data_IF_664061449154
#
_entry.id   IF_664061449154
#
_cell.length_a   1.000
_cell.length_b   1.000
_cell.length_c   1.000
_cell.angle_alpha   90.00
_cell.angle_beta   90.00
_cell.angle_gamma   90.00
#
_symmetry.space_group_name_H-M   'P 1'
#
loop_
_entity.id
_entity.type
_entity.pdbx_description
1 polymer ?
#
# COMPACT_ATOMS: atom_id res chain seq x y z
N UNK A 1 0.44 -3.41 28.19
CA UNK A 1 0.07 -4.40 27.31
C UNK A 1 0.53 -3.02 26.01
N UNK A 2 0.99 -3.34 25.74
CA UNK A 2 1.53 -2.20 23.70
C UNK A 2 0.50 -3.01 23.22
N UNK A 3 0.27 -1.68 22.23
CA UNK A 3 -0.53 -2.10 20.92
C UNK A 3 0.19 -1.34 19.80
N UNK A 4 -0.14 -1.96 18.57
CA UNK A 4 0.15 -1.73 17.76
C UNK A 4 -1.26 -1.42 16.54
N UNK A 5 -1.63 -0.19 16.48
CA UNK A 5 -2.83 -0.11 15.19
C UNK A 5 -2.34 -0.10 13.49
N UNK A 6 -3.06 -0.67 12.57
CA UNK A 6 -2.56 -0.93 11.45
C UNK A 6 -4.40 -1.01 10.83
N UNK A 7 -4.54 0.03 9.99
CA UNK A 7 -5.67 -0.56 9.18
C UNK A 7 -5.29 -0.42 7.71
N UNK A 8 -6.54 -1.69 7.56
CA UNK A 8 -6.02 -2.31 6.39
C UNK A 8 -7.40 -1.82 5.26
N UNK A 9 -7.27 -1.35 4.36
CA UNK A 9 -8.43 -0.72 3.42
C UNK A 9 -8.39 -2.31 2.26
N UNK A 10 -9.48 -2.54 1.73
CA UNK A 10 -9.62 -4.00 0.25
C UNK A 10 -9.92 -3.45 -1.02
N UNK A 11 -9.30 -3.75 -1.54
CA UNK A 11 -8.91 -3.64 -3.07
C UNK A 11 -9.48 -4.55 -3.99
N UNK A 12 -10.55 -4.62 -4.23
CA UNK A 12 -11.72 -5.27 -5.05
C UNK A 12 -11.05 -5.65 -6.67
N UNK A 13 -11.31 -6.78 -7.06
CA UNK A 13 -11.70 -6.80 -8.71
C UNK A 13 -12.95 -6.58 -8.97
N UNK A 14 -12.92 -6.71 -10.81
CA UNK A 14 -13.87 -6.58 -11.21
C UNK A 14 -15.53 -7.21 -10.91
N UNK A 15 -14.88 -8.07 -9.98
CA UNK A 15 -16.30 -9.16 -9.69
C UNK A 15 -16.66 -8.75 -7.98
N UNK A 16 -16.00 -7.50 -7.34
CA UNK A 16 -16.74 -7.57 -6.01
C UNK A 16 -15.76 -8.31 -5.10
N UNK A 17 -14.86 -9.20 -5.13
CA UNK A 17 -13.91 -10.18 -4.53
C UNK A 17 -12.63 -9.20 -3.85
N UNK A 18 -12.48 -8.98 -2.63
CA UNK A 18 -10.72 -8.56 -2.35
C UNK A 18 -10.31 -8.95 -2.26
N UNK A 19 -8.99 -8.51 -3.53
CA UNK A 19 -8.08 -9.16 -3.62
C UNK A 19 -6.51 -9.07 -2.69
N UNK A 20 -6.82 -7.48 -2.56
CA UNK A 20 -5.59 -6.90 -1.95
C UNK A 20 -5.63 -6.35 -0.77
N UNK A 21 -4.90 -5.54 -0.11
CA UNK A 21 -5.26 -4.85 1.22
C UNK A 21 -4.22 -3.87 1.34
N UNK A 22 -4.72 -2.33 1.32
CA UNK A 22 -3.79 -0.96 1.44
C UNK A 22 -3.46 -1.02 3.27
N UNK A 23 -2.03 -1.21 3.40
CA UNK A 23 -1.87 -1.10 4.74
C UNK A 23 -1.96 0.55 5.15
N UNK A 24 -2.86 1.33 6.12
CA UNK A 24 -2.87 2.17 6.81
C UNK A 24 -2.13 2.34 8.27
N UNK A 25 -1.00 3.52 8.10
CA UNK A 25 -0.67 3.24 9.53
C UNK A 25 -1.63 4.48 10.66
N UNK A 26 -2.00 3.53 12.01
CA UNK A 26 -2.70 4.48 12.95
C UNK A 26 -1.94 4.13 14.02
N UNK A 27 -2.14 5.43 14.88
CA UNK A 27 -1.56 5.30 16.29
C UNK A 27 -2.64 5.12 17.48
N UNK A 28 -4.52 5.12 17.35
CA UNK A 28 -5.08 4.48 17.61
C UNK A 28 -6.43 4.09 17.22
N UNK A 29 -6.81 3.37 18.08
CA UNK A 29 -8.52 2.69 18.10
C UNK A 29 -9.39 3.91 17.13
N UNK A 30 -8.98 4.74 17.05
CA UNK A 30 -10.12 6.04 16.35
C UNK A 30 -9.60 5.66 14.87
N UNK A 31 -10.37 5.80 13.85
CA UNK A 31 -9.56 5.45 12.36
C UNK A 31 -9.82 6.57 12.03
N UNK A 32 -8.46 7.34 12.15
CA UNK A 32 -8.11 8.53 11.63
C UNK A 32 -6.55 8.74 11.25
N UNK A 33 -6.18 8.97 10.22
CA UNK A 33 -4.61 9.10 9.67
C UNK A 33 -4.38 10.04 10.73
N UNK A 34 -2.88 9.93 11.56
CA UNK A 34 -2.22 10.44 12.37
C UNK A 34 -1.27 11.38 11.54
N UNK A 35 -1.61 12.86 12.21
CA UNK A 35 -0.70 13.78 11.68
C UNK A 35 1.13 13.31 11.73
N UNK A 36 1.38 12.39 11.26
CA UNK A 36 2.60 11.82 11.28
C UNK A 36 3.42 12.06 10.00
N UNK A 37 4.50 11.83 10.26
CA UNK A 37 5.65 12.04 8.91
C UNK A 37 5.73 10.84 7.80
N UNK A 38 5.75 10.66 6.81
CA UNK A 38 5.23 9.71 5.79
C UNK A 38 5.80 8.51 6.26
N UNK A 39 7.79 8.95 6.10
CA UNK A 39 8.58 7.73 6.25
C UNK A 39 7.88 6.98 7.95
N UNK A 40 7.57 7.95 8.93
CA UNK A 40 7.76 7.28 10.14
C UNK A 40 7.01 6.33 9.91
N UNK A 41 5.40 6.43 9.10
CA UNK A 41 4.28 5.87 8.98
C UNK A 41 4.65 4.52 8.33
N UNK A 42 5.51 4.77 6.94
CA UNK A 42 6.30 3.27 6.53
C UNK A 42 6.49 3.01 7.37
N UNK A 43 7.93 3.35 8.09
CA UNK A 43 8.99 2.53 8.89
C UNK A 43 7.94 1.85 9.77
N UNK A 44 7.05 2.23 10.29
CA UNK A 44 6.30 2.02 11.54
C UNK A 44 5.69 0.65 10.80
N UNK A 45 4.95 0.43 9.82
CA UNK A 45 4.24 -0.52 9.29
C UNK A 45 4.98 -1.95 8.99
N UNK A 46 6.46 -1.25 8.53
CA UNK A 46 7.45 -2.22 7.58
C UNK A 46 7.89 -3.23 9.18
N UNK A 47 8.06 -2.12 10.01
CA UNK A 47 8.51 -2.52 11.44
C UNK A 47 7.65 -3.67 12.33
N UNK A 48 6.12 -3.54 11.85
CA UNK A 48 4.88 -4.89 12.69
C UNK A 48 4.99 -5.36 11.52
N UNK A 49 5.28 -5.24 10.36
CA UNK A 49 5.42 -6.56 9.24
C UNK A 49 6.11 -7.65 9.34
N UNK A 50 7.38 -6.70 9.67
CA UNK A 50 9.20 -7.94 10.01
C UNK A 50 8.79 -8.53 11.30
N UNK A 51 8.09 -8.08 12.34
CA UNK A 51 8.15 -8.72 13.16
C UNK A 51 6.67 -9.30 13.39
N UNK A 52 5.58 -9.46 12.52
CA UNK A 52 4.36 -10.10 12.68
C UNK A 52 4.75 -11.44 11.39
N UNK A 53 5.07 -12.60 12.62
CA UNK A 53 5.25 -14.01 12.05
C UNK A 53 3.81 -14.72 11.74
N UNK A 54 2.65 -14.65 11.86
CA UNK A 54 1.39 -14.55 11.92
C UNK A 54 0.93 -14.74 10.86
N UNK A 55 1.26 -13.85 9.89
CA UNK A 55 0.70 -13.37 8.61
C UNK A 55 -0.58 -12.79 8.60
N UNK A 56 -0.96 -12.87 9.57
CA UNK A 56 -2.58 -12.18 9.75
C UNK A 56 -3.08 -11.12 9.49
N UNK A 57 -1.89 -10.10 9.75
CA UNK A 57 -2.21 -8.76 8.87
C UNK A 57 -2.74 -8.72 7.58
N UNK A 58 -2.49 -9.51 6.83
CA UNK A 58 -2.46 -9.66 5.05
C UNK A 58 -3.12 -10.59 4.93
N UNK A 59 -3.61 -11.56 5.96
CA UNK A 59 -4.69 -12.83 5.96
C UNK A 59 -4.35 -13.54 4.17
N UNK A 60 -3.08 -13.83 4.02
CA UNK A 60 -2.51 -14.49 3.04
C UNK A 60 -2.92 -13.79 1.43
N UNK A 61 -3.28 -12.68 1.69
CA UNK A 61 -3.46 -11.84 0.63
C UNK A 61 -2.68 -10.69 0.55
N UNK A 62 -2.26 -10.02 -0.75
CA UNK A 62 -1.02 -9.01 -1.06
C UNK A 62 -1.61 -7.86 -0.73
N UNK A 63 -0.75 -7.14 0.02
CA UNK A 63 -0.27 -5.76 0.77
C UNK A 63 0.20 -4.61 0.22
N UNK A 64 -0.78 -3.67 -0.06
CA UNK A 64 -0.24 -1.98 -0.11
C UNK A 64 0.36 -2.11 0.60
N UNK A 65 1.99 -0.91 0.40
CA UNK A 65 2.65 -0.14 1.28
C UNK A 65 3.06 1.56 0.68
N UNK A 66 2.34 2.30 1.58
CA UNK A 66 2.80 3.52 0.52
C UNK A 66 4.40 3.99 1.32
N UNK A 67 4.73 4.48 0.11
CA UNK A 67 6.32 4.86 0.13
C UNK A 67 6.75 6.43 -0.52
N UNK A 68 7.34 7.49 0.29
CA UNK A 68 7.83 8.86 -0.13
C UNK A 68 8.54 8.39 -0.93
N UNK A 69 8.80 9.55 -1.57
CA UNK A 69 9.83 9.30 -3.21
C UNK A 69 11.45 8.89 -2.70
N UNK A 70 11.46 9.62 -1.27
CA UNK A 70 13.42 9.41 -0.48
C UNK A 70 12.87 8.34 0.01
N UNK A 71 11.71 7.52 0.18
CA UNK A 71 12.13 6.04 1.05
C UNK A 71 12.19 5.50 -0.43
N UNK A 72 12.13 5.22 -1.32
CA UNK A 72 12.49 4.85 -2.50
C UNK A 72 13.60 5.12 -3.30
N UNK A 73 13.92 6.21 -3.05
CA UNK A 73 15.18 6.62 -3.78
C UNK A 73 16.45 5.84 -2.72
N UNK A 74 15.82 6.15 -1.02
CA UNK A 74 16.62 5.19 -0.19
C UNK A 74 17.00 3.75 -0.67
N UNK A 75 15.83 3.43 -1.29
CA UNK A 75 16.15 1.82 -1.29
C UNK A 75 15.28 0.77 -0.35
N UNK A 76 14.53 1.67 0.22
CA UNK A 76 14.26 0.81 1.84
C UNK A 76 12.76 -0.10 1.49
N UNK A 77 12.29 -0.26 0.14
CA UNK A 77 11.60 -1.10 -0.30
C UNK A 77 12.14 -2.55 -0.01
N UNK A 78 13.32 -2.26 -0.53
CA UNK A 78 14.67 -4.27 -0.27
C UNK A 78 14.07 -4.80 0.71
N UNK A 79 13.62 -4.39 2.15
CA UNK A 79 13.73 -4.51 3.26
C UNK A 79 12.63 -5.34 2.98
N UNK A 80 11.56 -5.57 1.89
CA UNK A 80 10.52 -6.54 2.27
C UNK A 80 10.46 -7.45 0.90
N UNK A 81 10.35 -9.25 1.04
CA UNK A 81 10.18 -9.95 0.39
C UNK A 81 9.74 -9.61 -1.40
N UNK A 82 9.89 -9.90 -2.10
CA UNK A 82 9.25 -10.04 -3.31
C UNK A 82 8.01 -10.77 -3.54
N UNK A 83 6.92 -10.11 -4.06
CA UNK A 83 5.53 -10.94 -4.52
C UNK A 83 4.83 -10.99 -3.37
N UNK A 84 4.86 -11.05 -2.22
CA UNK A 84 3.76 -10.58 -0.78
C UNK A 84 2.80 -9.31 -0.83
N UNK A 85 3.75 -8.16 -1.65
CA UNK A 85 4.00 -6.19 -1.39
C UNK A 85 4.00 -5.66 -2.64
N UNK A 86 2.93 -4.87 -2.56
CA UNK A 86 3.33 -4.05 -4.02
C UNK A 86 3.38 -2.60 -3.11
N UNK A 87 4.11 -1.98 -3.51
CA UNK A 87 5.29 -0.87 -3.34
C UNK A 87 4.70 0.28 -4.18
N UNK A 88 3.44 0.97 -3.25
CA UNK A 88 3.35 2.45 -3.65
C UNK A 88 4.23 3.57 -3.13
N UNK A 89 4.43 4.14 -5.05
CA UNK A 89 5.26 5.50 -5.10
C UNK A 89 3.99 6.85 -4.63
N UNK A 90 3.86 7.12 -3.81
CA UNK A 90 3.32 8.31 -3.72
C UNK A 90 3.26 9.41 -4.37
N UNK A 91 2.50 10.11 -4.73
CA UNK A 91 1.47 10.98 -5.88
C UNK A 91 3.11 11.82 -5.79
N UNK A 92 3.12 13.02 -6.79
CA UNK A 92 3.99 13.76 -6.76
C UNK A 92 3.93 14.61 -7.85
N UNK A 93 4.23 16.45 -8.05
CA UNK A 93 4.58 16.41 -9.45
C UNK A 93 6.26 16.88 -9.83
N UNK A 94 6.95 16.45 -11.00
CA UNK A 94 9.06 16.53 -11.29
C UNK A 94 9.16 15.46 -11.05
N UNK A 95 8.72 14.12 -11.23
CA UNK A 95 9.71 13.19 -10.69
C UNK A 95 11.24 13.20 -10.64
N UNK A 96 12.22 13.21 -9.86
CA UNK A 96 13.32 13.50 -10.12
C UNK A 96 14.17 12.84 -10.84
N UNK A 97 15.61 12.60 -11.28
CA UNK A 97 16.24 11.73 -12.20
C UNK A 97 16.28 9.99 -10.97
N UNK A 98 17.04 10.59 -10.11
CA UNK A 98 16.84 9.46 -8.93
C UNK A 98 15.86 8.86 -8.43
N UNK A 99 14.75 9.93 -8.37
CA UNK A 99 13.46 8.88 -7.86
C UNK A 99 12.86 7.61 -9.24
N UNK A 100 13.60 8.46 -11.24
CA UNK A 100 12.87 7.51 -11.78
C UNK A 100 13.82 6.32 -11.81
N UNK A 101 15.27 6.33 -11.77
CA UNK A 101 16.38 5.57 -11.71
C UNK A 101 15.72 4.33 -10.36
N UNK A 102 15.72 4.71 -9.62
CA UNK A 102 15.29 3.92 -7.86
C UNK A 102 13.65 3.05 -8.53
N UNK A 103 13.09 3.50 -9.48
CA UNK A 103 11.61 2.90 -9.82
C UNK A 103 12.11 1.74 -10.89
N UNK A 104 13.20 2.24 -12.22
CA UNK A 104 13.29 0.96 -12.72
C UNK A 104 14.47 0.20 -12.33
N UNK A 105 15.28 0.53 -10.92
CA UNK A 105 16.28 -0.81 -10.80
C UNK A 105 15.15 -1.29 -9.88
N UNK A 106 14.05 -1.17 -8.63
CA UNK A 106 13.15 -1.79 -7.95
C UNK A 106 12.45 -2.92 -9.07
N UNK A 107 11.76 -2.01 -10.46
CA UNK A 107 10.95 -2.81 -11.48
C UNK A 107 11.89 -3.60 -11.76
N UNK A 108 13.16 -3.63 -12.40
CA UNK A 108 13.81 -4.85 -12.71
C UNK A 108 14.43 -5.99 -11.82
N UNK A 109 14.40 -5.64 -10.89
CA UNK A 109 14.71 -5.98 -9.67
C UNK A 109 13.22 -7.31 -9.36
N UNK A 110 12.39 -6.86 -10.22
CA UNK A 110 10.74 -7.56 -10.32
C UNK A 110 10.18 -7.40 -9.11
N UNK A 111 10.34 -6.37 -8.32
CA UNK A 111 9.10 -5.93 -7.67
C UNK A 111 8.08 -5.22 -7.97
N UNK A 112 6.98 -5.57 -7.74
CA UNK A 112 5.42 -4.75 -7.97
C UNK A 112 5.11 -3.97 -7.57
N UNK A 113 5.39 -2.97 -8.35
CA UNK A 113 5.16 -0.99 -8.11
C UNK A 113 3.59 -0.29 -8.36
N UNK A 114 3.28 0.45 -7.79
CA UNK A 114 2.20 0.72 -8.00
C UNK A 114 2.59 2.20 -7.79
N UNK A 115 1.87 3.24 -9.05
CA UNK A 115 2.04 4.68 -8.24
C UNK A 115 0.50 4.99 -7.64
N UNK A 116 0.86 6.02 -6.88
CA UNK A 116 -0.31 6.85 -6.03
C UNK A 116 -0.98 7.55 -6.61
N UNK A 117 -2.45 8.13 -6.55
CA UNK A 117 -2.84 8.49 -6.74
C UNK A 117 -2.26 10.14 -8.19
N UNK A 118 -2.32 8.94 -8.83
CA UNK A 118 -1.00 9.83 -10.26
C UNK A 118 -2.42 10.50 -10.94
N UNK A 119 -1.21 11.41 -11.55
CA UNK A 119 -1.80 12.53 -12.62
C UNK A 119 -0.62 12.38 -13.90
N UNK A 120 -1.05 12.24 -14.60
CA UNK A 120 -0.43 12.16 -15.81
C UNK A 120 0.68 13.20 -16.36
N UNK A 121 1.96 12.58 -16.62
CA UNK A 121 2.42 13.58 -17.43
C UNK A 121 3.96 13.60 -17.84
N UNK A 122 4.24 13.84 -19.21
CA UNK A 122 5.38 13.76 -19.99
C UNK A 122 6.51 13.00 -18.80
N UNK A 123 6.69 13.62 -17.68
CA UNK A 123 8.00 13.22 -17.04
C UNK A 123 7.75 12.10 -15.98
N UNK A 124 6.44 11.23 -16.15
CA UNK A 124 6.66 9.95 -15.95
C UNK A 124 6.38 8.72 -16.40
N UNK A 125 6.24 9.14 -18.38
CA UNK A 125 6.41 8.05 -19.43
C UNK A 125 7.71 7.19 -19.10
N UNK A 126 8.88 7.83 -19.05
CA UNK A 126 10.10 6.55 -19.17
C UNK A 126 10.25 5.49 -17.88
N UNK A 127 8.94 5.63 -17.03
CA UNK A 127 9.06 4.49 -15.83
C UNK A 127 7.64 3.69 -15.63
N UNK A 128 7.32 4.45 -17.02
CA UNK A 128 5.30 3.47 -17.14
C UNK A 128 5.80 1.97 -17.41
N UNK A 129 6.88 1.16 -18.37
CA UNK A 129 7.37 0.09 -18.05
C UNK A 129 7.72 -1.06 -17.66
N UNK A 130 8.27 0.00 -16.17
CA UNK A 130 8.50 -0.59 -15.01
C UNK A 130 7.64 -0.99 -13.68
N UNK A 131 6.05 -0.16 -13.95
CA UNK A 131 4.86 0.20 -13.35
C UNK A 131 4.41 -1.23 -13.97
N UNK A 132 3.96 -1.41 -12.53
CA UNK A 132 2.79 -3.01 -12.65
C UNK A 132 1.26 -2.47 -12.75
N UNK A 133 1.10 -1.02 -11.01
CA UNK A 133 -0.07 -0.86 -11.39
C UNK A 133 0.03 0.57 -11.00
N UNK A 134 -1.29 1.28 -11.92
CA UNK A 134 -1.59 2.72 -11.65
C UNK A 134 -3.05 2.96 -10.86
N UNK A 135 -3.05 3.91 -9.53
CA UNK A 135 -4.01 4.02 -8.98
C UNK A 135 -4.51 5.19 -9.61
N UNK A 136 -5.34 5.78 -10.03
CA UNK A 136 -6.26 7.05 -10.00
C UNK A 136 -7.53 7.60 -8.63
N UNK A 137 -7.49 8.63 -8.17
CA UNK A 137 -8.56 9.00 -7.41
C UNK A 137 -9.26 10.06 -8.78
N UNK A 138 -10.17 9.11 -8.22
CA UNK A 138 -11.44 9.51 -9.64
C UNK A 138 -12.37 10.75 -9.28
N UNK A 139 -11.53 11.81 -8.50
CA UNK A 139 -11.81 13.12 -7.97
C UNK A 139 -10.62 14.04 -8.37
N UNK A 140 -9.70 13.53 -8.34
CA UNK A 140 -8.75 14.22 -9.07
C UNK A 140 -8.57 13.98 -10.33
N UNK A 141 -8.69 12.71 -11.04
CA UNK A 141 -8.38 12.72 -12.12
C UNK A 141 -9.75 11.78 -13.10
N UNK A 142 -10.51 12.61 -14.23
CA UNK A 142 -11.81 12.46 -13.96
C UNK A 142 -11.60 10.57 -15.17
N UNK A 143 -12.60 10.10 -14.78
CA UNK A 143 -13.00 8.64 -15.19
C UNK A 143 -12.40 8.44 -16.79
N UNK A 144 -13.11 9.36 -17.79
CA UNK A 144 -13.22 9.71 -18.86
C UNK A 144 -11.74 9.83 -19.44
N UNK A 145 -10.92 10.55 -18.94
CA UNK A 145 -9.19 11.19 -18.71
C UNK A 145 -8.65 9.76 -18.78
N UNK A 146 -9.19 9.23 -17.79
CA UNK A 146 -8.18 7.89 -17.00
C UNK A 146 -8.63 6.89 -18.37
N UNK A 147 -9.97 6.73 -18.68
CA UNK A 147 -10.12 5.95 -19.64
C UNK A 147 -9.04 5.68 -20.78
N UNK A 148 -8.97 7.10 -21.37
CA UNK A 148 -8.14 7.41 -22.79
C UNK A 148 -6.73 7.24 -22.22
N UNK A 149 -5.95 7.06 -21.35
CA UNK A 149 -4.91 6.90 -20.59
C UNK A 149 -4.75 5.00 -20.60
N UNK A 150 -5.85 4.75 -20.17
CA UNK A 150 -5.82 3.42 -20.11
C UNK A 150 -5.66 2.51 -21.45
N UNK A 151 -6.18 3.24 -22.52
CA UNK A 151 -6.41 2.79 -24.24
C UNK A 151 -5.06 2.99 -24.60
N UNK A 152 -4.19 4.35 -24.63
CA UNK A 152 -3.09 4.53 -24.70
C UNK A 152 -2.10 3.58 -24.08
N UNK A 153 -2.13 3.04 -23.25
CA UNK A 153 -1.22 2.38 -22.43
C UNK A 153 -1.45 0.71 -21.95
N UNK A 154 -2.59 0.22 -22.81
CA UNK A 154 -3.54 -1.25 -22.80
C UNK A 154 -2.10 -2.27 -23.01
N UNK A 155 -0.68 -1.65 -23.53
CA UNK A 155 0.08 -3.28 -24.18
C UNK A 155 0.87 -3.28 -23.38
N UNK A 156 0.97 -2.52 -22.22
CA UNK A 156 2.20 -2.53 -21.28
C UNK A 156 1.96 -3.60 -19.90
N UNK A 157 0.62 -3.83 -20.06
CA UNK A 157 0.42 -4.84 -19.35
C UNK A 157 0.13 -4.18 -17.83
N UNK A 158 -0.07 -2.79 -17.74
CA UNK A 158 -0.52 -2.08 -16.17
C UNK A 158 -1.67 -2.80 -16.00
N UNK A 159 -2.14 -2.66 -14.72
CA UNK A 159 -3.72 -2.97 -14.02
C UNK A 159 -3.69 -1.47 -13.67
N UNK A 160 -4.78 -0.97 -13.78
CA UNK A 160 -5.62 0.29 -13.06
C UNK A 160 -6.59 -0.09 -12.05
N UNK A 161 -6.70 0.75 -10.73
CA UNK A 161 -7.02 1.07 -9.61
C UNK A 161 -7.83 2.60 -9.61
N UNK A 162 -9.21 2.65 -9.82
CA UNK A 162 -9.72 3.01 -9.19
C UNK A 162 -10.72 3.62 -7.94
N UNK A 163 -10.00 4.55 -7.79
CA UNK A 163 -9.76 4.95 -6.01
C UNK A 163 -11.28 6.11 -5.75
N UNK A 164 -11.35 6.23 -4.41
CA UNK A 164 -12.32 7.04 -3.92
C UNK A 164 -13.55 6.69 -4.39
N UNK A 165 -14.31 5.76 -4.78
CA UNK A 165 -15.15 5.16 -5.13
C UNK A 165 -16.28 5.47 -3.82
N UNK A 166 -17.77 6.72 -3.99
CA UNK A 166 -18.63 6.70 -2.96
C UNK A 166 -19.84 6.37 -3.54
N UNK A 167 -20.13 6.22 -4.81
CA UNK A 167 -21.52 5.72 -5.27
C UNK A 167 -21.80 4.13 -6.23
N UNK A 168 -22.27 3.70 -6.30
CA UNK A 168 -22.40 2.86 -7.31
C UNK A 168 -22.46 2.92 -8.70
N UNK A 169 -22.73 4.73 -9.17
CA UNK A 169 -22.92 4.94 -10.55
C UNK A 169 -21.37 5.54 -10.68
N UNK A 170 -20.28 5.21 -9.48
CA UNK A 170 -18.72 6.04 -10.32
C UNK A 170 -18.12 4.23 -10.57
N UNK A 171 -18.56 3.55 -9.47
CA UNK A 171 -18.24 1.75 -9.85
C UNK A 171 -18.55 1.36 -11.10
N UNK A 172 -19.86 1.33 -11.50
CA UNK A 172 -20.78 1.44 -13.20
C UNK A 172 -19.54 2.10 -14.07
N UNK A 173 -19.04 3.67 -13.80
CA UNK A 173 -18.28 3.97 -14.68
C UNK A 173 -16.98 3.93 -14.78
N UNK A 174 -16.42 3.25 -13.96
CA UNK A 174 -14.75 2.64 -13.71
C UNK A 174 -14.84 1.43 -14.27
N UNK A 175 -15.91 0.27 -14.10
CA UNK A 175 -16.15 -0.60 -14.69
C UNK A 175 -15.93 -0.39 -16.54
N UNK A 176 -17.12 0.22 -16.93
CA UNK A 176 -17.17 0.61 -18.18
C UNK A 176 -15.91 1.60 -18.48
N UNK A 177 -14.90 1.61 -18.07
CA UNK A 177 -13.32 2.84 -18.81
C UNK A 177 -12.65 1.81 -18.66
N UNK A 178 -12.52 0.53 -17.79
CA UNK A 178 -11.61 -0.51 -18.32
C UNK A 178 -10.57 -0.70 -17.22
N UNK A 179 -11.09 -0.40 -15.92
CA UNK A 179 -10.49 -0.71 -14.61
C UNK A 179 -10.17 -1.45 -14.25
N UNK A 180 -9.54 -2.55 -13.64
CA UNK A 180 -9.57 -3.50 -13.15
C UNK A 180 -9.55 -3.63 -11.70
N UNK A 181 -9.21 -3.07 -10.94
CA UNK A 181 -9.45 -2.84 -9.89
C UNK A 181 -10.20 -1.57 -9.14
N UNK A 182 -10.24 -1.96 -8.14
CA UNK A 182 -11.69 -1.08 -7.32
C UNK A 182 -11.73 -0.60 -5.93
N UNK A 183 -11.27 0.42 -5.26
CA UNK A 183 -11.15 0.96 -3.69
C UNK A 183 -12.09 2.20 -3.20
N UNK A 184 -12.65 2.36 -2.55
CA UNK A 184 -13.38 3.47 -2.30
C UNK A 184 -14.66 3.08 -1.04
N UNK A 185 -15.23 3.89 -0.18
CA UNK A 185 -16.12 3.72 0.88
C UNK A 185 -17.27 3.41 0.68
N UNK A 186 -18.16 2.69 -0.87
CA UNK A 186 -19.38 2.20 -1.45
C UNK A 186 -18.77 1.03 -1.10
N UNK A 187 -17.60 0.55 -1.06
CA UNK A 187 -17.28 -0.91 -1.54
C UNK A 187 -17.01 -1.40 -0.18
N UNK A 188 -15.93 -0.43 0.57
CA UNK A 188 -15.55 -0.95 2.00
C UNK A 188 -14.86 0.17 2.82
N UNK A 189 -14.84 0.92 4.08
CA UNK A 189 -14.12 1.26 4.48
C UNK A 189 -12.58 1.23 5.44
N UNK A 190 -11.83 1.67 5.70
CA UNK A 190 -10.73 0.73 6.43
C UNK A 190 -10.82 0.59 7.60
N UNK A 191 -10.88 -0.68 7.82
CA UNK A 191 -10.63 -1.19 8.80
C UNK A 191 -9.59 -1.41 9.79
N UNK A 192 -9.94 -1.15 11.09
CA UNK A 192 -8.86 -1.24 12.30
C UNK A 192 -7.93 -2.62 12.71
N UNK A 193 -6.91 -3.05 12.73
CA UNK A 193 -6.45 -4.06 13.29
C UNK A 193 -5.68 -3.69 14.36
N UNK A 194 -6.50 -4.29 15.55
CA UNK A 194 -5.59 -4.23 16.99
C UNK A 194 -4.66 -5.43 17.28
N UNK A 195 -3.11 -5.06 16.69
CA UNK A 195 -2.41 -5.87 17.13
C UNK A 195 -1.86 -6.15 19.00
N UNK A 196 -2.64 -6.88 19.49
CA UNK A 196 -2.12 -6.81 20.99
C UNK A 196 -0.79 -7.57 20.85
N UNK A 197 0.31 -7.15 21.51
CA UNK A 197 1.37 -7.58 21.44
C UNK A 197 1.56 -8.59 22.97
N UNK A 198 1.56 -9.22 22.74
CA UNK A 198 2.37 -10.41 24.57
C UNK A 198 3.24 -10.16 24.75
N UNK A 199 4.54 -9.91 24.15
CA UNK A 199 5.79 -9.88 24.38
C UNK A 199 6.70 -9.22 24.63
N UNK A 200 7.33 -8.90 26.15
CA UNK A 200 7.33 -7.97 26.64
C UNK A 200 9.11 -7.34 26.07
N UNK A 201 9.19 -8.02 25.20
CA UNK A 201 10.57 -7.64 24.26
C UNK A 201 10.44 -6.69 23.01
N UNK A 202 8.89 -6.57 22.64
CA UNK A 202 8.43 -6.21 21.56
C UNK A 202 9.10 -4.64 21.49
N UNK A 203 9.09 -3.85 22.37
CA UNK A 203 9.34 -2.57 22.07
C UNK A 203 11.05 -1.97 21.82
N UNK A 204 11.78 -3.19 22.80
CA UNK A 204 13.15 -2.86 22.46
C UNK A 204 12.97 -3.14 20.37
N UNK A 205 12.83 -4.11 20.12
CA UNK A 205 12.98 -5.16 19.00
C UNK A 205 12.45 -4.18 18.04
N UNK A 206 11.53 -3.46 18.65
CA UNK A 206 10.61 -2.64 17.38
C UNK A 206 11.47 -1.28 17.48
N UNK A 207 11.85 -0.92 17.93
CA UNK A 207 13.02 0.21 18.36
C UNK A 207 14.51 -0.05 17.46
N UNK A 208 15.08 -1.07 17.83
CA UNK A 208 16.06 -1.49 17.13
C UNK A 208 15.85 -1.77 15.53
N UNK A 209 14.65 -2.67 15.18
CA UNK A 209 14.22 -2.88 13.68
C UNK A 209 13.84 -1.08 12.89
N UNK A 210 12.97 -0.76 13.74
CA UNK A 210 13.15 1.06 13.20
C UNK A 210 13.82 1.74 13.18
N UNK A 211 14.96 1.76 14.28
CA UNK A 211 16.65 2.01 14.03
C UNK A 211 16.85 1.75 12.59
N UNK A 212 17.18 0.56 12.70
CA UNK A 212 17.79 -0.35 11.43
C UNK A 212 17.42 0.12 9.98
N UNK A 213 15.76 0.24 9.90
CA UNK A 213 15.03 0.98 8.52
C UNK A 213 15.62 2.25 8.41
N UNK A 214 15.80 2.85 9.47
CA UNK A 214 16.04 4.91 9.46
C UNK A 214 17.18 5.22 9.02
N UNK A 215 18.30 4.21 9.20
CA UNK A 215 19.71 4.05 8.76
C UNK A 215 20.42 3.40 7.10
N UNK A 216 19.00 2.84 6.89
CA UNK A 216 18.81 2.26 4.97
C UNK A 216 19.91 0.66 4.87
N UNK A 217 20.11 0.52 6.76
CA UNK A 217 21.17 -0.37 6.70
C UNK A 217 19.80 -2.33 6.13
N UNK A 218 19.56 -2.50 5.11
CA UNK A 218 19.16 -3.75 5.21
C UNK A 218 19.76 -4.84 4.78
N UNK A 219 21.33 -4.90 5.04
CA UNK A 219 21.92 -5.78 5.41
C UNK A 219 22.30 -6.26 6.42
N UNK A 220 22.00 -5.30 7.89
CA UNK A 220 21.41 -5.44 8.88
C UNK A 220 20.52 -6.37 9.14
N UNK A 221 19.54 -5.77 8.88
CA UNK A 221 18.00 -6.09 8.86
C UNK A 221 17.63 -7.65 8.60
N UNK A 222 18.18 -8.51 7.43
CA UNK A 222 18.46 -9.72 7.05
C UNK A 222 19.51 -10.69 8.06
N UNK A 223 20.06 -10.14 9.06
CA UNK A 223 20.49 -10.53 9.92
C UNK A 223 20.50 -10.42 11.60
N UNK A 224 19.01 -9.53 11.79
CA UNK A 224 18.57 -9.56 12.47
C UNK A 224 17.82 -10.98 12.99
N UNK A 225 18.28 -11.71 14.20
CA UNK A 225 17.12 -12.74 14.78
C UNK A 225 15.68 -12.68 15.03
N UNK A 226 14.77 -12.47 13.94
CA UNK A 226 13.15 -11.80 14.05
C UNK A 226 12.63 -13.56 14.98
N UNK A 227 13.42 -14.25 14.92
CA UNK A 227 12.97 -15.68 15.17
C UNK A 227 12.19 -16.04 16.67
N UNK A 228 11.63 -14.79 17.26
CA UNK A 228 10.80 -15.44 18.07
C UNK A 228 9.58 -14.19 19.43
N UNK A 229 8.56 -13.96 18.09
CA UNK A 229 7.50 -13.44 18.57
C UNK A 229 6.09 -14.44 17.80
N UNK A 230 5.49 -13.83 18.76
CA UNK A 230 4.10 -14.09 18.71
C UNK A 230 3.34 -12.26 19.49
N UNK A 231 2.89 -12.39 17.86
CA UNK A 231 1.34 -11.22 18.32
C UNK A 231 0.53 -11.56 17.67
N UNK A 232 -0.67 -11.56 18.17
CA UNK A 232 -2.45 -11.69 17.99
C UNK A 232 -3.04 -10.51 17.33
N UNK A 233 -3.54 -10.84 16.46
CA UNK A 233 -4.39 -9.72 15.99
C UNK A 233 -5.46 -9.51 16.17
N UNK A 234 -6.52 -8.76 16.73
CA UNK A 234 -7.84 -8.63 16.59
C UNK A 234 -8.11 -7.70 15.65
N UNK A 235 -9.33 -8.24 14.89
CA UNK A 235 -9.94 -7.37 14.45
C UNK A 235 -11.09 -7.07 14.75
N UNK A 236 -11.14 -5.77 15.30
CA UNK A 236 -12.35 -4.88 15.82
C UNK A 236 -13.48 -5.25 14.65
N UNK A 237 -14.67 -5.93 14.67
CA UNK A 237 -15.75 -6.10 13.98
C UNK A 237 -16.37 -5.32 12.70
N UNK A 238 -16.16 -5.47 11.94
CA UNK A 238 -16.64 -4.89 10.76
C UNK A 238 -18.09 -5.24 10.66
N UNK A 239 -19.22 -4.45 9.67
CA UNK A 239 -20.46 -4.97 9.72
C UNK A 239 -20.25 -5.82 8.07
N UNK A 240 -21.07 -6.69 8.16
CA UNK A 240 -21.39 -8.12 7.43
C UNK A 240 -21.52 -7.24 6.12
N UNK A 241 -20.58 -7.48 5.10
CA UNK A 241 -20.33 -7.15 3.78
C UNK A 241 -21.86 -7.87 3.09
N UNK A 242 -22.33 -6.48 2.93
CA UNK A 242 -23.69 -6.81 1.76
C UNK A 242 -22.85 -5.13 0.77
N UNK A 243 -23.08 -5.21 -0.41
CA UNK A 243 -22.93 -3.72 -0.84
C UNK A 243 -24.03 -2.82 0.01
N UNK A 244 -23.31 -1.58 -0.15
CA UNK A 244 -24.27 -0.94 0.56
C UNK A 244 -25.54 -0.49 -0.27
N UNK A 245 -26.67 -1.39 -0.04
CA UNK A 245 -27.73 -1.58 -0.69
C UNK A 245 -28.60 0.15 -0.14
N UNK A 246 -28.53 0.85 -0.96
CA UNK A 246 -29.40 2.10 -0.84
C UNK A 246 -30.76 1.91 0.43
#
# INVERSE_FOLDING_TARGET
MYSSYIARQPIFNSSGVPVAYELLYRNSLINACPKVDGDYATRSILTDLLLDKTHKLLDGICGYINFSHQSIIAKLPLCLPKGNFVIEVLEGDNPSIELLDAIKELGEQGYTLALDDFIPSKAWEPILPFISIIKFDINLYAIEDAKSFIQQYKDLGIQFVAEKIEYFSQYQQALNAGFHLFQGYYLSRPQILKKQILSEKYPVQFHAVYKTLRHDNIALINSLDLSNFYAANDITQSPSHQFISL
#
